data_IF_170329171711
#
_entry.id   IF_170329171711
#
_cell.length_a   1.000
_cell.length_b   1.000
_cell.length_c   1.000
_cell.angle_alpha   90.00
_cell.angle_beta   90.00
_cell.angle_gamma   90.00
#
_symmetry.space_group_name_H-M   'P 1'
#
loop_
_entity.id
_entity.type
_entity.pdbx_description
1 polymer ?
#
# COMPACT_ATOMS: atom_id res chain seq x y z
N UNK A 1 19.49 2.66 3.64
CA UNK A 1 18.24 2.61 2.58
C UNK A 1 17.22 3.23 2.89
N UNK A 2 17.04 4.56 2.03
CA UNK A 2 16.11 5.37 2.32
C UNK A 2 15.08 4.99 2.41
N UNK A 3 13.93 5.80 3.74
CA UNK A 3 12.72 6.63 4.15
C UNK A 3 11.28 6.68 3.36
N UNK A 4 11.29 5.21 2.50
CA UNK A 4 10.15 5.89 1.85
C UNK A 4 9.13 4.23 2.37
N UNK A 5 7.95 4.82 3.39
CA UNK A 5 6.73 4.09 3.99
C UNK A 5 6.07 3.53 2.88
N UNK A 6 6.52 2.12 2.87
CA UNK A 6 6.12 1.16 1.65
C UNK A 6 4.34 0.37 2.05
N UNK A 7 3.20 1.18 1.76
CA UNK A 7 1.92 0.94 2.06
C UNK A 7 1.72 0.03 1.03
N UNK A 8 0.76 -0.51 1.42
CA UNK A 8 -0.51 -2.03 0.69
C UNK A 8 -1.35 -1.70 0.26
N UNK A 9 -1.96 -1.24 -0.61
CA UNK A 9 -3.53 -0.65 -0.83
C UNK A 9 -4.03 -2.43 -0.41
N UNK A 10 -5.22 -2.46 0.57
CA UNK A 10 -5.82 -3.50 1.08
C UNK A 10 -7.19 -3.82 0.25
N UNK A 11 -7.67 -2.87 0.15
CA UNK A 11 -9.87 -2.79 -0.02
C UNK A 11 -9.65 -1.20 -0.48
N UNK A 12 -11.00 -0.97 -1.52
CA UNK A 12 -11.54 0.18 -1.78
C UNK A 12 -13.01 0.55 -0.81
N UNK A 13 -12.94 1.49 0.17
CA UNK A 13 -14.29 1.16 1.00
C UNK A 13 -14.75 2.77 0.25
N UNK A 14 -16.05 2.61 0.07
CA UNK A 14 -17.02 3.94 -0.50
C UNK A 14 -15.63 4.52 -1.52
N UNK A 15 -15.14 4.09 -2.56
CA UNK A 15 -14.12 4.99 -3.38
C UNK A 15 -12.65 5.35 -2.61
N UNK A 16 -12.96 5.09 -1.67
CA UNK A 16 -11.71 5.58 -0.77
C UNK A 16 -10.67 4.01 -0.52
N UNK A 17 -9.48 4.33 -0.85
CA UNK A 17 -8.54 3.36 -1.18
C UNK A 17 -7.81 3.05 0.68
N UNK A 18 -8.11 2.08 0.65
CA UNK A 18 -7.29 1.51 2.19
C UNK A 18 -5.79 0.92 2.01
N UNK A 19 -5.16 1.79 2.77
CA UNK A 19 -3.36 1.36 3.27
C UNK A 19 -3.33 0.66 4.44
N UNK A 20 -2.01 -0.40 4.12
CA UNK A 20 -1.61 -1.02 5.16
C UNK A 20 0.11 -1.26 5.38
N UNK A 21 0.64 -1.24 6.60
CA UNK A 21 1.59 -1.19 6.33
C UNK A 21 2.32 -2.34 7.89
N UNK A 22 3.63 -2.81 7.73
CA UNK A 22 4.11 -3.69 8.55
C UNK A 22 4.44 -2.75 10.17
N UNK A 23 3.51 -2.83 11.14
CA UNK A 23 3.45 -2.29 12.39
C UNK A 23 2.54 -1.03 12.60
N UNK A 24 1.64 -0.85 11.49
CA UNK A 24 0.30 0.81 11.54
C UNK A 24 -1.59 0.00 11.36
N UNK A 25 -1.70 0.21 12.31
CA UNK A 25 -2.96 -0.26 11.76
C UNK A 25 -3.53 0.47 10.27
N UNK A 26 -4.35 -0.08 9.68
CA UNK A 26 -5.27 0.71 8.58
C UNK A 26 -5.37 2.00 8.41
N UNK A 27 -5.05 2.41 7.32
CA UNK A 27 -5.63 4.21 6.95
C UNK A 27 -6.03 4.49 5.93
N UNK A 28 -7.18 5.50 5.74
CA UNK A 28 -7.42 5.74 4.12
C UNK A 28 -6.70 6.82 3.58
N UNK A 29 -6.21 6.31 1.94
CA UNK A 29 -5.41 7.16 1.65
C UNK A 29 -5.63 8.57 1.23
N UNK A 30 -5.31 9.86 2.15
CA UNK A 30 -6.24 11.08 2.23
C UNK A 30 -5.71 11.49 0.73
N UNK A 31 -5.14 11.41 0.02
CA UNK A 31 -4.98 11.56 -1.55
C UNK A 31 -4.73 10.29 -2.86
N UNK A 32 -5.55 10.09 -2.80
CA UNK A 32 -5.29 8.09 -3.83
C UNK A 32 -4.62 8.94 -5.20
N UNK A 33 -4.99 9.92 -5.58
CA UNK A 33 -4.31 10.26 -6.94
C UNK A 33 -2.60 10.46 -6.81
N UNK A 34 -1.85 10.97 -5.66
CA UNK A 34 -0.64 11.29 -5.24
C UNK A 34 0.25 9.67 -4.84
N UNK A 35 -0.84 8.88 -5.21
CA UNK A 35 -0.18 7.11 -5.07
C UNK A 35 0.48 6.80 -6.34
N UNK A 36 1.83 6.56 -5.63
CA UNK A 36 2.60 5.64 -7.09
C UNK A 36 3.03 4.30 -6.97
N UNK A 37 2.09 3.54 -7.60
CA UNK A 37 2.50 2.18 -7.64
C UNK A 37 3.82 1.63 -7.68
N UNK A 38 4.80 1.21 -6.67
CA UNK A 38 6.06 0.91 -7.08
C UNK A 38 6.22 -0.57 -6.91
N UNK A 39 5.65 -1.41 -6.78
CA UNK A 39 5.54 -3.17 -6.91
C UNK A 39 3.52 -2.97 -6.73
N UNK A 40 3.42 -4.39 -7.83
CA UNK A 40 2.23 -4.75 -7.48
C UNK A 40 2.29 -6.20 -6.77
N UNK A 41 0.64 -6.72 -6.69
CA UNK A 41 0.62 -8.12 -6.00
C UNK A 41 1.30 -8.97 -6.45
N UNK A 42 1.35 -9.38 -7.92
CA UNK A 42 2.46 -10.28 -8.29
C UNK A 42 3.53 -10.04 -8.20
N UNK A 43 4.42 -8.79 -8.03
CA UNK A 43 6.02 -8.81 -7.83
C UNK A 43 6.39 -8.31 -6.72
N UNK A 44 5.49 -8.57 -5.55
CA UNK A 44 5.56 -9.19 -4.22
C UNK A 44 5.62 -10.49 -3.52
N UNK A 45 4.46 -11.03 -4.49
CA UNK A 45 4.80 -12.35 -4.40
C UNK A 45 6.06 -13.48 -5.04
N UNK A 46 6.32 -12.60 -6.10
CA UNK A 46 7.49 -12.93 -7.17
C UNK A 46 8.95 -13.19 -6.34
N UNK A 47 8.92 -12.25 -5.14
CA UNK A 47 9.90 -12.00 -4.71
C UNK A 47 9.81 -12.37 -2.93
N UNK A 48 8.96 -13.10 -2.47
CA UNK A 48 8.66 -14.02 -1.28
C UNK A 48 7.89 -12.75 -0.48
N UNK A 49 7.36 -11.73 -0.11
CA UNK A 49 7.03 -11.02 0.28
C UNK A 49 5.27 -11.28 0.57
N UNK A 50 4.95 -11.27 1.86
CA UNK A 50 3.75 -11.84 2.00
C UNK A 50 2.83 -10.87 2.21
#
# INVERSE_FOLDING_TARGET
>A
MEGRTRAVVTDIRQGVLWLRAPGRAEWPARDPKQLKVIRTRGKRRAAGDA
#
